data_IF_366066280491
#
_entry.id   IF_366066280491
#
_cell.length_a   1.000
_cell.length_b   1.000
_cell.length_c   1.000
_cell.angle_alpha   90.00
_cell.angle_beta   90.00
_cell.angle_gamma   90.00
#
_symmetry.space_group_name_H-M   'P 1'
#
loop_
_entity.id
_entity.type
_entity.pdbx_description
1 polymer ?
#
# COMPACT_ATOMS: atom_id res chain seq x y z
N UNK A 1 0.90 -14.20 0.02
CA UNK A 1 1.03 -13.42 -0.82
C UNK A 1 1.23 -13.91 -2.19
N UNK A 2 0.98 -13.26 -3.27
CA UNK A 2 1.37 -13.56 -4.95
C UNK A 2 2.59 -12.66 -5.18
N UNK A 3 4.02 -13.26 -6.31
CA UNK A 3 4.81 -12.25 -6.28
C UNK A 3 4.67 -11.24 -7.09
N UNK A 4 3.37 -11.27 -7.87
CA UNK A 4 3.12 -10.29 -8.45
C UNK A 4 2.51 -9.28 -7.77
N UNK A 5 1.33 -9.20 -6.85
CA UNK A 5 0.73 -8.46 -5.46
C UNK A 5 2.36 -7.55 -4.44
N UNK A 6 2.58 -8.56 -4.72
CA UNK A 6 3.84 -8.13 -3.82
C UNK A 6 4.71 -6.73 -4.55
N UNK A 7 5.18 -7.00 -5.79
CA UNK A 7 5.41 -5.85 -6.82
C UNK A 7 4.56 -4.97 -6.72
N UNK A 8 3.62 -5.23 -6.82
CA UNK A 8 2.26 -4.06 -7.20
C UNK A 8 2.29 -3.05 -5.36
N UNK A 9 2.39 -3.63 -4.59
CA UNK A 9 2.30 -2.97 -3.25
C UNK A 9 3.66 -2.58 -3.08
N UNK A 10 5.04 -3.05 -3.74
CA UNK A 10 5.89 -2.17 -3.39
C UNK A 10 5.68 -1.11 -4.21
N UNK A 11 5.06 -0.89 -5.51
CA UNK A 11 5.27 0.24 -6.59
C UNK A 11 4.45 1.39 -5.98
N UNK A 12 3.37 0.91 -5.21
CA UNK A 12 2.19 1.79 -5.19
C UNK A 12 2.78 2.48 -3.72
N UNK A 13 3.86 1.96 -2.28
CA UNK A 13 4.16 2.17 -1.56
C UNK A 13 5.30 3.23 -1.94
N UNK A 14 6.39 2.92 -2.72
CA UNK A 14 6.76 3.94 -3.30
C UNK A 14 6.40 5.01 -3.83
N UNK A 15 5.54 5.05 -5.00
CA UNK A 15 4.83 6.26 -4.62
C UNK A 15 4.10 7.09 -4.06
N UNK A 16 3.52 6.25 -3.27
CA UNK A 16 2.81 6.83 -2.19
C UNK A 16 3.38 7.33 -1.14
N UNK A 17 4.90 7.40 -0.38
CA UNK A 17 5.40 7.23 0.46
C UNK A 17 5.75 8.61 0.96
N UNK A 18 6.05 9.75 0.28
CA UNK A 18 5.75 11.41 0.56
C UNK A 18 4.46 11.56 1.36
N UNK A 19 3.68 11.28 0.61
CA UNK A 19 2.37 11.78 0.94
C UNK A 19 1.40 11.06 2.17
N UNK A 20 1.62 9.66 2.12
CA UNK A 20 0.68 8.59 2.94
C UNK A 20 1.27 8.34 4.26
N UNK A 21 2.81 8.06 4.05
CA UNK A 21 3.55 7.00 4.79
C UNK A 21 4.61 7.64 5.43
N UNK A 22 4.78 9.10 5.50
CA UNK A 22 6.12 10.04 5.80
C UNK A 22 6.46 9.73 7.30
N UNK A 23 5.48 8.57 8.09
CA UNK A 23 6.17 8.19 9.61
C UNK A 23 6.81 6.82 9.24
N UNK A 24 7.34 6.96 7.77
CA UNK A 24 7.87 5.32 7.73
C UNK A 24 8.92 4.94 7.38
N UNK A 25 10.24 4.47 7.61
CA UNK A 25 11.67 4.39 6.73
C UNK A 25 11.20 4.31 5.07
N UNK A 26 12.59 4.72 4.56
CA UNK A 26 12.27 4.82 3.03
C UNK A 26 12.62 3.26 2.30
N UNK A 27 12.90 2.41 3.28
CA UNK A 27 13.41 0.97 2.69
C UNK A 27 12.27 -0.04 3.47
N UNK A 28 10.89 0.67 4.16
CA UNK A 28 9.44 0.37 4.78
C UNK A 28 8.97 -0.78 3.66
N UNK A 29 8.72 -1.94 3.68
CA UNK A 29 8.21 -3.25 2.97
C UNK A 29 7.40 -3.96 4.04
N UNK A 30 5.62 -4.06 3.71
CA UNK A 30 4.88 -4.98 4.88
C UNK A 30 5.51 -6.54 4.91
N UNK A 31 5.68 -7.03 5.37
CA UNK A 31 5.89 -8.99 5.68
C UNK A 31 5.38 -9.82 5.39
N UNK A 32 3.92 -8.94 6.17
CA UNK A 32 3.00 -9.87 6.25
C UNK A 32 1.70 -9.28 5.48
N UNK A 33 0.27 -10.12 5.40
CA UNK A 33 -1.08 -9.40 4.89
C UNK A 33 -1.39 -8.39 5.68
N UNK A 34 -1.32 -8.60 7.17
CA UNK A 34 -2.11 -7.59 8.09
C UNK A 34 -1.47 -6.76 7.66
N UNK A 35 -0.31 -6.17 7.74
CA UNK A 35 0.66 -5.24 7.58
C UNK A 35 0.62 -4.50 6.06
N UNK A 36 0.32 -5.23 5.08
CA UNK A 36 0.15 -5.04 3.87
C UNK A 36 -1.31 -3.98 3.56
N UNK A 37 -2.49 -4.56 4.69
CA UNK A 37 -3.71 -3.96 5.10
C UNK A 37 -3.23 -2.72 5.61
N UNK A 38 -2.65 -2.70 6.72
CA UNK A 38 -3.05 -1.43 7.09
C UNK A 38 -1.75 -0.52 6.58
N UNK A 39 -1.39 -0.75 5.63
CA UNK A 39 -0.30 -0.04 5.01
C UNK A 39 -1.27 0.56 3.94
N UNK A 40 -2.37 -0.09 3.13
CA UNK A 40 -3.07 0.02 1.85
C UNK A 40 -4.29 1.03 2.62
N UNK A 41 -4.94 1.18 3.55
CA UNK A 41 -5.54 1.63 4.16
C UNK A 41 -5.08 2.88 4.77
N UNK A 42 -3.63 2.99 5.38
CA UNK A 42 -3.38 4.56 5.35
C UNK A 42 -3.35 5.10 3.59
N UNK A 43 -2.59 4.27 2.59
CA UNK A 43 -2.40 5.08 1.42
C UNK A 43 -3.90 5.33 0.81
N UNK A 44 -5.18 4.39 1.39
CA UNK A 44 -6.15 4.97 0.60
C UNK A 44 -6.58 6.09 1.67
N UNK A 45 -6.27 6.39 3.13
CA UNK A 45 -7.38 6.97 3.49
C UNK A 45 -6.74 8.39 3.17
N UNK A 46 -5.45 8.74 2.48
CA UNK A 46 -4.41 10.40 2.31
C UNK A 46 -4.00 10.31 0.79
N UNK A 47 -4.70 9.54 0.05
CA UNK A 47 -4.08 9.44 -1.19
C UNK A 47 -5.11 10.04 -1.88
N UNK A 48 -4.92 10.55 -3.19
CA UNK A 48 -6.04 11.13 -4.16
C UNK A 48 -6.76 10.21 -4.54
N UNK A 49 -7.72 10.78 -5.18
CA UNK A 49 -8.94 9.48 -5.92
C UNK A 49 -8.24 8.18 -6.73
N UNK A 50 -7.62 8.70 -7.57
CA UNK A 50 -6.96 6.99 -8.32
C UNK A 50 -6.26 6.11 -7.52
N UNK A 51 -5.56 6.43 -6.02
CA UNK A 51 -4.71 5.98 -5.19
C UNK A 51 -5.48 5.41 -4.32
N UNK A 52 -6.62 6.12 -3.61
CA UNK A 52 -7.67 5.41 -3.05
C UNK A 52 -8.18 4.25 -3.77
N UNK A 53 -8.81 4.43 -4.92
CA UNK A 53 -9.26 3.27 -6.03
C UNK A 53 -8.46 1.95 -6.34
N UNK A 54 -6.99 2.71 -6.45
CA UNK A 54 -5.72 1.26 -6.68
C UNK A 54 -6.01 0.57 -4.97
N UNK A 55 -5.74 1.69 -3.97
CA UNK A 55 -5.55 0.51 -2.56
C UNK A 55 -6.64 -0.48 -2.32
N UNK A 56 -7.70 0.18 -2.73
CA UNK A 56 -9.24 -0.72 -2.29
C UNK A 56 -9.26 -2.04 -3.12
N UNK A 57 -8.71 -1.61 -4.11
CA UNK A 57 -8.64 -3.03 -5.38
C UNK A 57 -8.41 -4.09 -4.92
N UNK A 58 -6.57 -3.64 -4.17
CA UNK A 58 -5.51 -4.46 -3.70
C UNK A 58 -6.34 -5.02 -2.13
N UNK A 59 -6.70 -3.81 -1.36
CA UNK A 59 -7.44 -4.79 -0.13
C UNK A 59 -8.44 -5.95 0.21
N UNK A 60 -9.03 -5.66 -1.51
CA UNK A 60 -9.85 -6.69 -1.99
C UNK A 60 -9.59 -7.97 -2.56
N UNK A 61 -8.07 -7.98 -2.98
CA UNK A 61 -7.06 -9.10 -3.29
C UNK A 61 -6.77 -10.02 -2.16
N UNK A 62 -6.70 -9.05 -0.91
CA UNK A 62 -6.28 -9.61 0.81
C UNK A 62 -7.39 -10.46 1.15
N UNK A 63 -8.68 -10.71 0.84
CA UNK A 63 -9.79 -11.33 1.32
C UNK A 63 -9.83 -12.74 0.34
#
# INVERSE_FOLDING_TARGET
>A
MTTEFESELRALIAANRVRALWSLPRDYFPPDEASARRILEKIAARGDRQTWVRARQMLRELN
#
